data_IF_262713390735
#
_entry.id   IF_262713390735
#
_cell.length_a   1.000
_cell.length_b   1.000
_cell.length_c   1.000
_cell.angle_alpha   90.00
_cell.angle_beta   90.00
_cell.angle_gamma   90.00
#
_symmetry.space_group_name_H-M   'P 1'
#
loop_
_entity.id
_entity.type
_entity.pdbx_description
1 polymer ?
#
# COMPACT_ATOMS: atom_id res chain seq x y z
N UNK A 1 -51.48 43.21 -41.52
CA UNK A 1 -52.60 42.11 -41.32
C UNK A 1 -51.93 41.34 -40.63
N UNK A 2 -52.24 40.84 -39.24
CA UNK A 2 -52.90 39.80 -38.85
C UNK A 2 -52.27 38.42 -39.47
N UNK A 3 -51.65 37.70 -38.71
CA UNK A 3 -51.82 36.35 -38.10
C UNK A 3 -52.33 35.00 -38.65
N UNK A 4 -51.45 34.01 -38.35
CA UNK A 4 -51.86 32.71 -38.07
C UNK A 4 -50.14 31.50 -37.61
N UNK A 5 -51.43 31.33 -36.63
CA UNK A 5 -51.06 30.63 -35.23
C UNK A 5 -50.64 28.94 -36.17
N UNK A 6 -49.37 28.76 -35.66
CA UNK A 6 -49.15 26.71 -35.66
C UNK A 6 -48.56 26.60 -34.48
N UNK A 7 -49.61 25.55 -33.93
CA UNK A 7 -48.96 24.80 -32.77
C UNK A 7 -47.91 24.01 -32.42
N UNK A 8 -47.43 24.18 -31.33
CA UNK A 8 -46.52 23.23 -30.66
C UNK A 8 -46.86 22.08 -29.79
N UNK A 9 -47.25 20.93 -30.38
CA UNK A 9 -47.57 19.89 -29.63
C UNK A 9 -46.35 19.27 -28.72
N UNK A 10 -46.86 18.49 -27.65
CA UNK A 10 -46.00 18.09 -26.94
C UNK A 10 -45.34 16.68 -26.82
N UNK A 11 -44.55 15.91 -26.71
CA UNK A 11 -44.26 14.52 -26.81
C UNK A 11 -42.65 14.23 -26.67
N UNK A 12 -41.71 14.20 -25.47
CA UNK A 12 -42.21 13.51 -24.95
C UNK A 12 -41.08 12.20 -24.50
N UNK A 13 -40.48 12.33 -23.76
CA UNK A 13 -38.95 10.98 -23.60
C UNK A 13 -37.78 11.49 -22.65
N UNK A 14 -38.63 11.97 -21.24
CA UNK A 14 -37.03 12.48 -20.31
C UNK A 14 -36.40 11.06 -19.97
N UNK A 15 -35.44 10.60 -20.55
CA UNK A 15 -34.73 9.59 -19.91
C UNK A 15 -33.64 10.35 -18.60
N UNK A 16 -34.21 10.21 -17.42
CA UNK A 16 -33.76 10.20 -16.11
C UNK A 16 -33.20 9.09 -15.85
N UNK A 17 -31.17 9.16 -16.21
CA UNK A 17 -30.30 8.80 -15.79
C UNK A 17 -30.12 8.99 -14.60
N UNK A 18 -31.17 8.58 -13.36
CA UNK A 18 -30.73 8.63 -11.83
C UNK A 18 -29.23 8.20 -11.40
N UNK A 19 -28.19 9.09 -11.66
CA UNK A 19 -26.77 8.71 -10.60
C UNK A 19 -26.68 10.23 -9.87
N UNK A 20 -27.59 10.12 -8.84
CA UNK A 20 -27.60 11.62 -7.75
C UNK A 20 -26.15 11.31 -7.03
N UNK A 21 -25.09 11.88 -7.77
CA UNK A 21 -23.78 11.87 -6.80
C UNK A 21 -24.07 13.28 -6.18
N UNK A 22 -24.64 12.27 -4.71
CA UNK A 22 -24.52 13.36 -3.20
C UNK A 22 -22.97 13.16 -3.06
N UNK A 23 -22.27 13.78 -3.77
CA UNK A 23 -21.29 14.38 -2.89
C UNK A 23 -21.04 14.61 -0.77
N UNK A 24 -20.48 13.69 -0.38
CA UNK A 24 -20.41 14.64 0.88
C UNK A 24 -20.85 15.55 1.45
N UNK A 25 -22.02 15.94 1.75
CA UNK A 25 -22.49 17.14 2.35
C UNK A 25 -20.92 17.47 3.15
N UNK A 26 -20.09 18.99 2.59
CA UNK A 26 -18.81 19.29 3.42
C UNK A 26 -19.25 19.96 4.73
N UNK A 27 -19.70 18.64 5.41
CA UNK A 27 -19.67 19.07 6.89
C UNK A 27 -18.06 18.73 7.66
N UNK A 28 -17.28 17.93 6.57
CA UNK A 28 -16.38 17.55 7.26
C UNK A 28 -15.22 18.80 6.47
N UNK A 29 -15.44 19.65 5.86
CA UNK A 29 -15.04 21.17 5.40
C UNK A 29 -15.20 21.60 7.39
N UNK A 30 -16.07 21.32 7.70
CA UNK A 30 -16.40 22.30 9.17
C UNK A 30 -15.33 22.01 10.08
N UNK A 31 -14.93 20.96 10.69
CA UNK A 31 -13.90 20.11 11.13
C UNK A 31 -12.88 19.52 10.61
N UNK A 32 -12.21 19.67 10.33
CA UNK A 32 -10.74 18.77 9.46
C UNK A 32 -10.27 17.24 10.64
N UNK A 33 -10.71 17.59 11.93
CA UNK A 33 -10.23 16.50 12.30
C UNK A 33 -11.24 15.20 13.07
N UNK A 34 -12.58 16.10 12.67
CA UNK A 34 -13.28 15.22 12.62
C UNK A 34 -13.32 13.61 11.80
N UNK A 35 -13.21 12.38 12.62
CA UNK A 35 -13.31 11.34 12.05
C UNK A 35 -14.50 10.76 10.83
N UNK A 36 -14.63 10.88 9.62
CA UNK A 36 -15.70 10.61 8.94
C UNK A 36 -16.04 9.00 8.58
N UNK A 37 -14.53 8.07 8.48
CA UNK A 37 -15.26 7.16 8.36
C UNK A 37 -14.18 6.14 9.08
N UNK A 38 -14.57 4.94 9.73
CA UNK A 38 -13.40 3.69 10.27
C UNK A 38 -13.76 2.91 9.40
N UNK A 39 -12.22 2.72 8.67
CA UNK A 39 -12.03 0.92 7.66
C UNK A 39 -10.91 0.26 8.25
N UNK A 40 -11.12 -1.11 8.64
CA UNK A 40 -10.34 -1.75 8.96
C UNK A 40 -9.04 -1.62 10.46
N UNK A 41 -9.94 -0.55 10.97
CA UNK A 41 -9.33 0.58 12.61
C UNK A 41 -8.82 1.24 11.85
N UNK A 42 -8.69 1.88 10.77
CA UNK A 42 -7.86 3.18 10.57
C UNK A 42 -9.20 4.68 10.33
N UNK A 43 -8.80 5.25 11.74
CA UNK A 43 -9.70 6.26 11.58
C UNK A 43 -9.51 7.39 10.02
N UNK A 44 -10.48 7.61 9.16
CA UNK A 44 -9.87 8.51 8.61
C UNK A 44 -10.66 9.52 8.55
N UNK A 45 -9.90 10.73 8.95
CA UNK A 45 -10.31 11.88 9.43
C UNK A 45 -10.72 12.85 7.97
N UNK A 46 -11.77 14.15 8.04
CA UNK A 46 -11.45 15.25 7.31
C UNK A 46 -10.19 15.81 6.62
N UNK A 47 -9.43 15.69 7.13
CA UNK A 47 -8.18 16.49 7.10
C UNK A 47 -7.47 15.46 6.08
N UNK A 48 -7.51 13.89 6.42
CA UNK A 48 -7.22 12.84 5.29
C UNK A 48 -7.63 12.37 4.21
N UNK A 49 -8.79 12.40 4.06
CA UNK A 49 -9.77 12.83 3.23
C UNK A 49 -9.34 13.73 2.06
N UNK A 50 -9.22 14.51 2.65
CA UNK A 50 -9.14 15.81 1.46
C UNK A 50 -7.27 15.99 0.85
N UNK A 51 -6.91 15.09 1.42
CA UNK A 51 -5.73 14.51 0.62
C UNK A 51 -6.12 13.73 -0.72
N UNK A 52 -7.11 13.46 -0.76
CA UNK A 52 -7.70 12.44 -1.83
C UNK A 52 -7.74 13.84 -3.17
N UNK A 53 -8.40 14.93 -2.39
CA UNK A 53 -8.73 15.99 -3.73
C UNK A 53 -7.39 16.47 -4.71
N UNK A 54 -7.69 16.86 -5.82
CA UNK A 54 -6.56 17.49 -6.68
C UNK A 54 -5.54 17.99 -6.01
N UNK A 55 -4.13 17.39 -6.55
CA UNK A 55 -2.65 17.91 -6.20
C UNK A 55 -2.25 17.37 -4.42
N UNK A 56 -3.37 16.76 -3.62
CA UNK A 56 -3.24 16.70 -2.59
C UNK A 56 -2.24 15.26 -2.28
N UNK A 57 -1.13 15.59 -1.61
CA UNK A 57 0.01 14.85 -1.44
C UNK A 57 -0.42 13.63 -0.08
N UNK A 58 -0.76 12.50 -0.45
CA UNK A 58 -1.27 11.34 0.50
C UNK A 58 -0.12 11.64 1.01
N UNK A 59 -0.84 11.07 2.72
CA UNK A 59 -0.26 10.78 4.06
C UNK A 59 -0.52 9.49 4.48
N UNK A 60 0.76 9.03 5.74
CA UNK A 60 0.18 7.41 5.55
C UNK A 60 -1.28 7.12 6.33
N UNK A 61 -2.12 7.92 6.40
CA UNK A 61 -3.46 7.43 6.80
C UNK A 61 -4.28 6.62 5.53
N UNK A 62 -4.02 7.82 4.11
CA UNK A 62 -4.58 7.53 2.98
C UNK A 62 -3.86 6.65 2.38
N UNK A 63 -2.84 6.30 2.90
CA UNK A 63 -1.62 4.95 1.43
C UNK A 63 -2.43 3.65 2.84
N UNK A 64 -2.59 3.98 4.35
CA UNK A 64 -2.73 2.51 4.63
C UNK A 64 -4.11 2.03 4.31
N UNK A 65 -5.20 3.19 4.66
CA UNK A 65 -6.46 3.24 3.51
C UNK A 65 -6.19 2.24 2.10
N UNK A 66 -5.68 2.61 1.18
CA UNK A 66 -5.94 2.50 0.11
C UNK A 66 -5.10 0.58 -0.10
N UNK A 67 -4.25 0.33 0.77
CA UNK A 67 -3.60 -0.57 0.79
C UNK A 67 -4.56 -1.28 1.27
N UNK A 68 -5.51 -1.35 2.84
CA UNK A 68 -6.17 -2.45 3.67
C UNK A 68 -7.08 -2.59 2.44
N UNK A 69 -7.63 -1.96 1.52
CA UNK A 69 -8.64 -1.77 0.50
C UNK A 69 -8.24 -3.08 -0.72
N UNK A 70 -7.20 -3.10 -1.22
CA UNK A 70 -6.32 -4.16 -2.33
C UNK A 70 -6.11 -5.06 -1.34
N UNK A 71 -5.76 -4.82 0.02
CA UNK A 71 -5.59 -6.85 0.61
C UNK A 71 -6.97 -7.32 0.78
N UNK A 72 -7.96 -6.47 1.38
CA UNK A 72 -9.80 -6.72 1.44
C UNK A 72 -9.98 -7.43 -0.09
N UNK A 73 -9.77 -6.88 -0.88
CA UNK A 73 -10.39 -7.09 -2.37
C UNK A 73 -8.88 -8.23 -2.84
N UNK A 74 -8.05 -8.80 -2.22
CA UNK A 74 -7.35 -9.68 -2.66
C UNK A 74 -7.81 -10.78 -2.79
N UNK A 75 -7.19 -11.47 -4.35
CA UNK A 75 -7.99 -13.32 -4.66
C UNK A 75 -7.45 -13.95 -3.58
N UNK A 76 -7.95 -14.79 -3.01
CA UNK A 76 -7.62 -15.71 -1.50
C UNK A 76 -5.97 -16.55 -2.19
N UNK A 77 -6.40 -17.10 -3.43
CA UNK A 77 -4.83 -17.24 -4.12
C UNK A 77 -3.43 -16.72 -4.06
N UNK A 78 -3.56 -14.99 -4.28
CA UNK A 78 -2.99 -14.15 -3.74
C UNK A 78 -2.39 -13.79 -2.44
N UNK A 79 -3.87 -13.37 -1.71
CA UNK A 79 -3.41 -13.31 -0.73
C UNK A 79 -2.23 -14.63 0.66
N UNK A 80 -2.31 -15.88 -0.24
CA UNK A 80 -1.56 -17.02 0.49
C UNK A 80 0.08 -16.73 0.00
N UNK A 81 -0.02 -16.29 -1.09
CA UNK A 81 1.33 -16.05 -1.65
C UNK A 81 2.12 -14.51 -1.44
N UNK A 82 1.19 -13.28 -1.20
CA UNK A 82 1.60 -11.88 -0.61
C UNK A 82 1.67 -11.26 0.72
N UNK A 83 2.13 -10.28 1.15
CA UNK A 83 2.32 -9.76 2.22
C UNK A 83 2.53 -8.27 2.14
N UNK A 84 1.79 -7.25 2.65
CA UNK A 84 1.71 -6.35 2.22
C UNK A 84 2.07 -5.23 3.64
N UNK A 85 3.53 -4.98 3.56
CA UNK A 85 3.64 -4.22 4.96
C UNK A 85 2.49 -2.56 5.44
N UNK A 86 1.94 -2.48 6.71
CA UNK A 86 1.50 -1.17 6.85
C UNK A 86 2.81 -0.23 6.87
N UNK A 87 2.29 1.08 6.06
CA UNK A 87 3.51 2.18 5.80
C UNK A 87 4.11 2.37 7.13
N UNK A 88 3.72 2.38 8.00
CA UNK A 88 4.50 3.11 9.44
C UNK A 88 5.50 1.94 9.87
N UNK A 89 5.70 1.10 9.44
CA UNK A 89 6.63 -0.05 9.25
C UNK A 89 7.88 0.46 9.35
N UNK A 90 8.15 0.79 7.47
CA UNK A 90 9.51 0.78 7.46
C UNK A 90 10.31 2.79 7.34
N UNK A 91 8.60 3.38 7.83
CA UNK A 91 9.07 4.49 8.27
C UNK A 91 9.74 4.61 10.02
N UNK A 92 8.82 3.66 10.81
CA UNK A 92 9.37 3.93 12.06
C UNK A 92 10.38 2.96 12.94
N UNK A 93 11.04 2.08 11.43
CA UNK A 93 12.06 1.12 11.30
C UNK A 93 13.29 2.45 11.31
N UNK A 94 13.70 2.93 10.42
CA UNK A 94 14.21 4.24 10.02
C UNK A 94 14.35 5.25 11.26
N UNK A 95 13.50 5.77 11.65
CA UNK A 95 13.39 7.04 12.31
C UNK A 95 13.37 6.53 13.95
N UNK A 96 13.21 5.82 13.82
CA UNK A 96 13.01 4.88 15.68
C UNK A 96 13.81 4.00 15.69
N UNK A 97 14.69 2.79 14.67
CA UNK A 97 14.94 1.31 15.36
C UNK A 97 14.02 0.33 15.39
N UNK A 98 14.47 -0.62 15.26
CA UNK A 98 13.16 -1.50 15.62
C UNK A 98 12.64 -1.97 16.78
N UNK A 99 13.20 -1.19 18.04
CA UNK A 99 13.04 -1.90 19.20
C UNK A 99 11.45 -1.25 19.59
N UNK A 100 11.68 0.40 19.00
CA UNK A 100 10.34 1.08 18.65
C UNK A 100 8.93 0.25 17.98
N UNK A 101 9.52 -0.40 17.25
CA UNK A 101 8.42 -0.51 16.12
C UNK A 101 7.99 -2.32 16.32
N UNK A 102 8.61 -2.92 16.91
CA UNK A 102 8.74 -4.34 17.17
C UNK A 102 7.10 -4.63 17.34
N UNK A 103 6.97 -4.06 18.14
CA UNK A 103 5.17 -4.36 18.50
C UNK A 103 4.49 -4.20 17.72
N UNK A 104 4.94 -3.53 16.45
CA UNK A 104 4.01 -3.13 15.24
C UNK A 104 4.28 -3.58 14.56
N UNK A 105 5.62 -4.15 13.97
CA UNK A 105 6.20 -5.79 13.41
C UNK A 105 5.14 -6.67 14.13
N UNK A 106 5.29 -7.05 14.97
CA UNK A 106 4.42 -8.35 15.28
C UNK A 106 3.27 -8.07 14.96
N UNK A 107 2.19 -7.03 15.30
CA UNK A 107 1.22 -6.80 15.09
C UNK A 107 0.94 -7.06 13.68
N UNK A 108 1.70 -6.11 12.97
CA UNK A 108 1.37 -5.56 11.80
C UNK A 108 2.23 -5.64 10.69
N UNK A 109 3.62 -6.17 10.82
CA UNK A 109 4.50 -6.52 10.09
C UNK A 109 4.13 -7.77 8.86
N UNK A 110 3.05 -8.43 9.26
CA UNK A 110 2.90 -9.63 8.27
C UNK A 110 3.57 -11.00 8.43
N UNK A 111 3.48 -11.45 7.08
CA UNK A 111 4.22 -12.90 7.03
C UNK A 111 5.61 -12.46 6.00
N UNK A 112 6.70 -11.54 6.66
CA UNK A 112 7.92 -11.61 5.70
C UNK A 112 8.32 -12.93 5.58
N UNK A 113 8.42 -13.86 5.43
CA UNK A 113 9.37 -15.14 5.95
C UNK A 113 8.15 -16.46 5.53
N UNK A 114 6.86 -16.33 4.79
CA UNK A 114 6.11 -17.50 4.54
C UNK A 114 5.58 -17.05 3.36
N UNK A 115 5.65 -15.80 2.58
CA UNK A 115 4.83 -15.55 1.51
C UNK A 115 6.11 -15.21 0.29
N UNK A 116 5.41 -15.27 -0.73
CA UNK A 116 6.51 -15.11 -2.15
C UNK A 116 6.96 -13.52 -2.40
N UNK A 117 6.23 -12.78 -1.96
CA UNK A 117 6.24 -11.55 -2.10
C UNK A 117 5.67 -10.86 -0.86
N UNK A 118 6.50 -9.78 -0.54
CA UNK A 118 6.58 -8.46 0.75
C UNK A 118 6.39 -7.60 -0.06
N UNK A 119 5.34 -6.28 -0.24
CA UNK A 119 5.27 -5.09 -0.66
C UNK A 119 5.37 -4.16 0.82
N UNK A 120 6.11 -3.65 0.89
CA UNK A 120 6.73 -2.64 1.66
C UNK A 120 6.56 -0.98 1.28
N UNK A 121 5.48 -0.62 1.59
CA UNK A 121 5.32 0.84 0.94
C UNK A 121 6.47 2.18 1.91
N UNK A 122 7.48 2.37 0.73
CA UNK A 122 8.68 3.50 1.56
C UNK A 122 8.37 4.90 1.45
N UNK A 123 8.16 5.69 2.24
CA UNK A 123 8.64 7.20 2.44
C UNK A 123 9.97 7.48 2.88
N UNK A 124 10.77 8.23 1.74
CA UNK A 124 11.84 8.51 2.16
C UNK A 124 11.86 10.24 2.28
N UNK A 125 12.12 10.60 3.76
CA UNK A 125 12.38 11.74 4.27
C UNK A 125 11.09 12.61 4.16
N UNK A 126 9.91 11.59 4.30
CA UNK A 126 8.50 12.01 4.45
C UNK A 126 8.50 13.26 3.41
N UNK A 127 8.42 12.88 2.78
CA UNK A 127 8.58 13.97 1.14
C UNK A 127 8.09 12.77 -0.01
N UNK A 128 8.54 11.51 -0.40
CA UNK A 128 8.70 11.37 -1.22
C UNK A 128 8.15 9.04 -1.35
N UNK A 129 7.10 8.36 -1.42
CA UNK A 129 6.44 7.55 -1.73
C UNK A 129 6.98 6.77 -3.01
N UNK A 130 7.08 5.02 -2.28
CA UNK A 130 8.16 4.41 -3.46
C UNK A 130 7.51 3.49 -3.13
N UNK A 131 7.54 2.47 -3.93
CA UNK A 131 6.87 0.84 -3.10
C UNK A 131 7.74 -0.02 -3.58
N UNK A 132 8.49 -0.94 -2.35
CA UNK A 132 9.62 -1.95 -2.74
C UNK A 132 8.95 -3.41 -2.67
N UNK A 133 9.13 -4.33 -3.36
CA UNK A 133 8.94 -5.72 -3.72
C UNK A 133 9.51 -6.64 -2.92
N UNK A 134 10.35 -7.08 -1.94
CA UNK A 134 10.79 -8.37 -1.40
C UNK A 134 10.52 -9.71 -2.22
N UNK A 135 11.69 -10.34 -2.50
CA UNK A 135 11.15 -11.89 -2.96
C UNK A 135 12.63 -12.79 -2.69
N UNK A 136 12.21 -13.59 -1.67
CA UNK A 136 13.28 -14.59 -1.94
C UNK A 136 14.03 -15.21 -3.02
N UNK A 137 15.41 -15.01 -3.11
CA UNK A 137 15.87 -15.90 -4.39
C UNK A 137 16.11 -17.42 -4.03
N UNK A 138 15.26 -18.26 -5.22
CA UNK A 138 15.39 -19.37 -5.14
C UNK A 138 13.38 -19.48 -5.03
N UNK A 139 12.65 -18.49 -4.95
CA UNK A 139 11.06 -18.06 -5.02
C UNK A 139 10.36 -18.62 -4.08
N UNK A 140 10.96 -19.19 -2.99
CA UNK A 140 10.92 -19.37 -1.48
C UNK A 140 11.73 -19.68 -0.61
N UNK A 141 11.37 -18.69 1.01
CA UNK A 141 12.36 -18.89 1.92
C UNK A 141 12.90 -20.61 2.17
N UNK A 142 14.08 -20.86 2.61
CA UNK A 142 14.29 -22.34 3.13
C UNK A 142 13.12 -22.46 4.46
N UNK A 143 13.06 -23.74 4.10
CA UNK A 143 11.80 -23.98 5.07
C UNK A 143 12.43 -24.51 6.44
N UNK A 144 12.72 -23.96 7.13
CA UNK A 144 12.97 -24.01 8.88
C UNK A 144 11.60 -24.17 9.61
N UNK A 145 11.59 -25.32 10.30
CA UNK A 145 10.76 -25.52 11.21
C UNK A 145 9.54 -24.58 11.85
N UNK A 146 8.33 -24.75 11.02
CA UNK A 146 7.13 -24.33 12.18
C UNK A 146 7.05 -23.11 12.58
N UNK A 147 5.52 -22.41 12.45
CA UNK A 147 5.40 -21.28 13.19
C UNK A 147 4.22 -20.01 12.41
N UNK A 148 3.44 -20.75 11.53
CA UNK A 148 2.57 -20.02 10.54
C UNK A 148 2.64 -18.24 11.03
N UNK A 149 2.99 -17.43 10.52
CA UNK A 149 2.81 -16.18 10.74
C UNK A 149 1.50 -15.59 10.08
N UNK A 150 0.78 -14.37 10.62
CA UNK A 150 -0.40 -14.09 9.85
C UNK A 150 -0.39 -13.02 9.28
N UNK A 151 -0.97 -12.72 8.05
CA UNK A 151 -1.08 -11.42 7.30
C UNK A 151 -0.90 -10.18 7.61
N UNK A 152 0.10 -9.51 7.43
CA UNK A 152 -0.01 -7.83 7.71
C UNK A 152 -1.53 -7.21 7.83
N UNK A 153 -2.26 -7.46 6.83
CA UNK A 153 -3.62 -7.16 7.05
C UNK A 153 -4.37 -8.30 7.81
N UNK A 154 -4.93 -8.41 9.27
CA UNK A 154 -5.39 -10.04 9.45
C UNK A 154 -7.11 -9.64 8.98
N UNK A 155 -7.09 -11.02 8.76
CA UNK A 155 -9.03 -11.12 8.49
C UNK A 155 -10.01 -11.13 9.59
N UNK A 156 -11.06 -10.48 9.67
CA UNK A 156 -11.37 -9.87 10.98
C UNK A 156 -11.72 -10.24 12.47
N UNK A 157 -11.00 -11.20 12.60
CA UNK A 157 -11.43 -11.86 13.60
C UNK A 157 -10.46 -11.79 14.97
N UNK A 158 -9.25 -11.67 15.08
CA UNK A 158 -8.81 -11.21 16.32
C UNK A 158 -8.90 -9.72 16.75
N UNK A 159 -9.23 -8.91 17.86
CA UNK A 159 -9.25 -8.48 18.60
C UNK A 159 -8.60 -6.81 19.01
N UNK A 160 -8.94 -5.92 19.81
CA UNK A 160 -8.83 -4.53 20.02
C UNK A 160 -7.79 -3.91 20.55
N UNK A 161 -7.63 -2.97 20.28
CA UNK A 161 -7.35 -1.56 21.67
C UNK A 161 -5.87 -2.09 22.73
N UNK A 162 -4.67 -0.92 22.07
CA UNK A 162 -4.19 -0.05 22.97
C UNK A 162 -2.97 0.45 21.91
N UNK A 163 -3.45 1.78 20.56
CA UNK A 163 -2.37 2.28 20.19
C UNK A 163 -1.68 3.74 20.92
N UNK A 164 -1.88 3.91 22.15
CA UNK A 164 -1.93 5.20 22.98
C UNK A 164 -0.81 5.04 23.82
N UNK A 165 -0.22 3.57 24.51
CA UNK A 165 0.03 3.09 25.39
C UNK A 165 1.61 2.71 24.90
N UNK A 166 1.91 2.56 24.50
CA UNK A 166 2.59 2.03 23.52
C UNK A 166 3.79 1.77 23.69
N UNK A 167 4.16 3.27 24.01
CA UNK A 167 5.75 3.79 24.04
C UNK A 167 6.34 3.94 25.30
N UNK A 168 5.97 2.54 26.05
CA UNK A 168 6.44 2.57 27.07
C UNK A 168 7.36 1.74 28.34
N UNK A 169 8.07 0.19 27.07
CA UNK A 169 8.70 -0.53 27.72
C UNK A 169 9.95 -1.44 26.50
N UNK A 170 10.92 -0.59 27.16
CA UNK A 170 12.29 -1.29 26.62
C UNK A 170 12.58 -2.97 27.01
N UNK A 171 12.45 -3.52 25.99
CA UNK A 171 12.99 -4.72 26.41
C UNK A 171 14.61 -4.84 26.20
N UNK A 172 15.41 -4.94 27.21
CA UNK A 172 17.39 -5.13 27.27
C UNK A 172 17.34 -6.54 26.47
N UNK A 173 17.73 -6.81 25.85
CA UNK A 173 18.53 -8.12 25.18
C UNK A 173 19.87 -8.11 25.01
N UNK A 174 20.22 -9.27 25.92
CA UNK A 174 21.73 -9.51 26.09
C UNK A 174 22.26 -10.16 25.18
N UNK A 175 23.74 -10.21 24.66
CA UNK A 175 24.37 -10.45 23.73
C UNK A 175 24.54 -11.97 23.52
N UNK A 176 24.87 -11.97 21.92
CA UNK A 176 25.83 -12.33 21.76
C UNK A 176 25.65 -14.38 20.85
N UNK A 177 26.48 -14.18 19.78
CA UNK A 177 26.69 -15.49 18.78
C UNK A 177 25.46 -16.01 18.22
N UNK A 178 25.52 -16.46 16.75
CA UNK A 178 25.89 -17.43 15.96
C UNK A 178 25.39 -17.11 14.40
N UNK A 179 26.95 -16.89 14.17
CA UNK A 179 27.11 -16.60 12.93
C UNK A 179 27.81 -18.00 11.84
N UNK A 180 26.82 -19.00 11.97
CA UNK A 180 27.13 -20.04 11.05
C UNK A 180 26.11 -20.68 10.47
N UNK A 181 24.88 -19.98 10.30
CA UNK A 181 23.51 -20.20 10.06
C UNK A 181 24.29 -19.73 8.22
N UNK A 182 23.02 -20.57 7.24
CA UNK A 182 22.95 -20.64 5.68
C UNK A 182 22.77 -19.45 5.74
N UNK A 183 23.65 -18.37 4.48
CA UNK A 183 23.42 -17.41 4.19
C UNK A 183 22.32 -17.27 3.02
N UNK A 184 21.07 -16.45 3.53
CA UNK A 184 19.68 -16.36 2.51
C UNK A 184 20.19 -15.26 1.68
N UNK A 185 19.23 -14.87 0.82
CA UNK A 185 19.04 -14.02 -0.44
C UNK A 185 17.65 -13.54 -0.91
N UNK A 186 17.25 -12.16 -0.79
CA UNK A 186 16.35 -11.91 -0.91
C UNK A 186 16.64 -10.69 -2.22
N UNK A 187 15.79 -10.93 -3.69
CA UNK A 187 15.61 -9.58 -4.33
C UNK A 187 14.58 -8.06 -3.64
N UNK A 188 15.37 -7.15 -3.79
CA UNK A 188 14.43 -6.03 -3.28
C UNK A 188 14.24 -5.14 -4.56
N UNK A 189 13.36 -5.12 -5.54
CA UNK A 189 12.42 -4.63 -6.37
C UNK A 189 12.35 -3.00 -6.57
N UNK A 190 12.62 -2.09 -6.44
CA UNK A 190 12.74 -0.33 -6.14
C UNK A 190 11.37 -0.15 -6.97
N UNK A 191 9.99 -0.01 -6.58
CA UNK A 191 9.26 1.04 -7.90
C UNK A 191 8.91 2.41 -7.89
N UNK A 192 9.71 2.99 -8.21
CA UNK A 192 9.41 4.49 -8.14
C UNK A 192 9.13 5.30 -9.73
N UNK A 193 7.77 6.18 -9.37
CA UNK A 193 7.23 6.56 -10.47
C UNK A 193 7.90 8.10 -10.75
N UNK A 194 8.74 8.75 -9.84
CA UNK A 194 9.88 9.57 -10.00
C UNK A 194 10.70 9.63 -10.70
N UNK A 195 11.65 8.37 -10.36
CA UNK A 195 12.70 8.10 -11.14
C UNK A 195 13.32 7.81 -12.88
N UNK A 196 14.02 8.52 -12.84
CA UNK A 196 14.29 8.85 -13.91
C UNK A 196 15.05 7.60 -14.85
N UNK A 197 15.77 6.90 -13.63
CA UNK A 197 16.86 6.05 -14.49
C UNK A 197 16.83 4.66 -15.28
N UNK A 198 17.27 4.51 -16.10
CA UNK A 198 17.02 3.72 -16.94
C UNK A 198 17.68 1.95 -17.01
N UNK A 199 16.71 1.20 -16.37
CA UNK A 199 18.10 0.14 -16.18
C UNK A 199 18.33 -0.10 -14.64
N UNK A 200 18.35 -1.19 -13.86
CA UNK A 200 18.06 -2.00 -12.69
C UNK A 200 19.33 -0.98 -11.69
N UNK A 201 19.94 -0.14 -12.17
CA UNK A 201 20.66 0.72 -11.26
C UNK A 201 20.15 1.53 -10.35
N UNK A 202 20.14 1.10 -8.94
CA UNK A 202 19.46 2.32 -7.84
C UNK A 202 20.42 3.24 -7.63
N UNK A 203 19.59 4.44 -7.59
CA UNK A 203 20.37 5.72 -6.80
C UNK A 203 20.67 5.53 -5.76
N UNK A 204 21.31 6.45 -4.82
CA UNK A 204 21.91 6.25 -3.46
C UNK A 204 20.68 6.14 -2.28
N UNK A 205 20.06 7.26 -2.79
CA UNK A 205 18.53 6.88 -1.73
C UNK A 205 17.60 5.52 -2.17
N UNK A 206 18.00 4.91 -3.02
CA UNK A 206 17.23 3.73 -3.44
C UNK A 206 18.17 2.55 -2.76
N UNK A 207 19.47 2.93 -2.51
CA UNK A 207 20.92 2.01 -1.64
C UNK A 207 20.23 1.82 -0.34
N UNK A 208 20.04 2.97 0.21
CA UNK A 208 20.13 3.49 1.58
C UNK A 208 18.44 2.64 1.78
N UNK A 209 17.43 2.59 1.41
CA UNK A 209 16.07 2.00 1.44
C UNK A 209 16.65 0.49 0.98
N UNK A 210 17.04 0.03 0.14
CA UNK A 210 17.67 -1.40 0.18
C UNK A 210 18.67 -1.69 1.64
N UNK A 211 19.93 -1.00 2.03
CA UNK A 211 20.10 -1.13 2.86
C UNK A 211 19.09 -1.10 4.17
N UNK A 212 18.21 -0.43 4.12
CA UNK A 212 17.21 -0.38 5.13
C UNK A 212 16.22 -1.73 5.28
N UNK A 213 15.99 -2.08 4.21
CA UNK A 213 14.96 -3.11 4.52
C UNK A 213 15.99 -4.34 4.50
N UNK A 214 17.28 -4.68 4.12
CA UNK A 214 18.06 -5.58 4.48
C UNK A 214 18.21 -5.90 6.07
N UNK A 215 18.58 -4.62 7.32
CA UNK A 215 18.33 -4.24 8.10
C UNK A 215 17.33 -4.89 9.07
N UNK A 216 16.28 -4.26 8.48
CA UNK A 216 14.68 -4.75 8.92
C UNK A 216 14.27 -6.24 8.94
N UNK A 217 14.48 -6.93 7.87
CA UNK A 217 14.29 -8.50 6.73
C UNK A 217 15.45 -9.09 8.75
N UNK A 218 16.93 -8.69 8.69
CA UNK A 218 17.68 -9.45 9.69
C UNK A 218 17.38 -9.30 10.86
N UNK A 219 16.61 -8.39 11.35
CA UNK A 219 15.69 -8.05 12.99
C UNK A 219 14.65 -8.80 12.98
N UNK A 220 13.56 -9.14 12.10
CA UNK A 220 12.51 -9.74 11.72
C UNK A 220 12.85 -11.54 12.19
N UNK A 221 13.86 -11.64 11.10
CA UNK A 221 14.75 -13.07 11.10
C UNK A 221 14.77 -13.19 12.02
N UNK A 222 15.98 -12.32 13.30
CA UNK A 222 16.35 -13.30 14.33
C UNK A 222 15.03 -13.30 15.70
N UNK A 223 14.07 -12.45 15.69
CA UNK A 223 12.92 -12.42 16.73
C UNK A 223 12.27 -13.72 15.83
N UNK A 224 12.04 -14.24 14.66
CA UNK A 224 10.85 -15.04 14.52
C UNK A 224 11.87 -16.28 13.85
N UNK A 225 13.07 -16.25 13.60
CA UNK A 225 13.55 -17.41 12.79
C UNK A 225 15.11 -17.53 13.45
N UNK A 226 14.37 -18.57 14.80
CA UNK A 226 15.99 -18.64 15.85
C UNK A 226 16.98 -19.84 14.93
N UNK A 227 18.23 -18.98 15.09
CA UNK A 227 19.28 -20.16 13.97
C UNK A 227 19.64 -20.04 12.74
N UNK A 228 18.33 -19.07 12.41
CA UNK A 228 18.52 -18.37 10.29
C UNK A 228 19.66 -17.51 10.60
N UNK A 229 20.68 -17.77 9.13
CA UNK A 229 21.66 -17.18 9.24
C UNK A 229 21.12 -15.80 8.63
N UNK A 230 22.02 -14.60 8.57
CA UNK A 230 22.16 -13.73 7.64
C UNK A 230 21.10 -13.86 6.42
N UNK A 231 20.24 -12.81 6.05
CA UNK A 231 19.64 -12.43 4.75
C UNK A 231 20.95 -11.25 3.97
N UNK A 232 20.90 -11.50 2.74
CA UNK A 232 21.58 -10.54 2.01
C UNK A 232 20.91 -10.08 0.78
N UNK A 233 20.13 -8.64 0.61
CA UNK A 233 19.19 -8.29 0.32
C UNK A 233 19.77 -7.77 -1.03
N UNK A 234 19.42 -7.64 -2.39
CA UNK A 234 19.73 -7.70 -3.75
C UNK A 234 19.10 -6.73 -4.43
N UNK A 235 18.97 -5.36 -4.13
CA UNK A 235 18.51 -4.57 -4.69
C UNK A 235 18.18 -3.92 -5.95
N UNK A 236 17.41 -3.68 -6.88
CA UNK A 236 17.41 -3.95 -8.59
C UNK A 236 15.66 -2.72 -8.45
N UNK A 237 16.02 -1.85 -9.53
CA UNK A 237 15.27 -0.77 -10.12
C UNK A 237 13.97 -1.63 -10.94
N UNK A 238 13.10 -1.22 -10.40
CA UNK A 238 11.92 -1.76 -11.99
C UNK A 238 11.52 -0.35 -12.63
N UNK A 239 11.52 -0.86 -14.32
CA UNK A 239 10.79 0.29 -14.98
C UNK A 239 9.38 0.19 -14.74
N UNK A 240 8.87 1.38 -14.25
CA UNK A 240 7.71 1.76 -13.72
C UNK A 240 6.89 3.12 -14.83
N UNK A 241 5.52 3.41 -15.06
CA UNK A 241 5.23 4.40 -15.43
C UNK A 241 5.63 5.73 -14.70
N UNK A 242 6.51 7.01 -15.76
CA UNK A 242 6.51 7.97 -14.58
C UNK A 242 5.02 8.86 -14.53
N UNK A 243 5.42 9.10 -13.45
CA UNK A 243 4.56 10.00 -12.97
C UNK A 243 4.52 11.70 -13.51
N UNK A 244 3.60 12.19 -13.79
CA UNK A 244 3.45 13.90 -14.39
C UNK A 244 3.32 14.80 -13.14
N UNK A 245 4.21 15.31 -12.60
CA UNK A 245 3.81 16.27 -11.41
C UNK A 245 4.62 15.57 -9.96
N UNK A 246 4.40 16.35 -9.06
CA UNK A 246 5.05 15.94 -7.62
C UNK A 246 4.50 15.38 -6.78
N UNK A 247 3.24 15.40 -6.70
CA UNK A 247 1.99 15.29 -5.39
C UNK A 247 1.70 14.01 -5.61
N UNK A 248 1.68 12.86 -7.08
CA UNK A 248 1.03 12.30 -7.22
C UNK A 248 2.19 10.56 -6.84
N UNK A 249 3.09 10.75 -5.95
CA UNK A 249 3.67 9.37 -5.67
C UNK A 249 3.19 8.19 -5.02
N UNK A 250 2.73 8.90 -3.96
CA UNK A 250 1.98 7.99 -3.02
C UNK A 250 0.06 7.37 -3.79
N UNK A 251 -0.04 7.82 -4.55
CA UNK A 251 -1.21 7.42 -5.90
C UNK A 251 -0.72 6.68 -6.51
N UNK A 252 0.63 6.32 -6.98
CA UNK A 252 1.71 5.89 -7.73
C UNK A 252 1.54 4.41 -7.06
N UNK A 253 2.11 4.27 -5.24
CA UNK A 253 2.46 3.36 -5.21
C UNK A 253 1.11 2.69 -4.83
N UNK A 254 -0.07 3.05 -4.07
CA UNK A 254 -1.11 2.31 -4.63
C UNK A 254 -1.68 1.79 -5.98
N UNK A 255 -1.39 2.47 -6.83
CA UNK A 255 -1.84 1.67 -8.23
C UNK A 255 -0.81 0.97 -8.48
N UNK A 256 0.14 1.15 -8.24
CA UNK A 256 1.72 -0.37 -8.47
C UNK A 256 1.18 -1.87 -7.38
N UNK A 257 1.16 -1.33 -6.43
CA UNK A 257 0.48 -2.33 -5.47
C UNK A 257 -0.97 -2.58 -6.03
N UNK A 258 -1.83 -2.05 -6.65
CA UNK A 258 -3.42 -2.90 -7.11
C UNK A 258 -2.76 -3.84 -8.17
N UNK A 259 -1.98 -3.58 -9.13
CA UNK A 259 -1.66 -4.14 -10.63
C UNK A 259 -0.94 -5.13 -9.92
N UNK A 260 -0.04 -4.98 -9.55
CA UNK A 260 0.93 -6.39 -8.92
C UNK A 260 -0.16 -7.32 -8.30
N UNK A 261 -1.18 -7.02 -7.70
CA UNK A 261 -1.84 -7.97 -6.47
C UNK A 261 -2.90 -8.37 -7.11
N UNK A 262 -3.35 -8.15 -8.32
CA UNK A 262 -4.00 -8.84 -9.74
C UNK A 262 -3.61 -9.60 -10.23
N UNK A 263 -2.25 -10.12 -10.33
CA UNK A 263 -1.25 -10.90 -11.03
C UNK A 263 0.35 -11.16 -10.51
N UNK A 264 0.80 -11.53 -9.03
CA UNK A 264 2.16 -11.58 -9.32
C UNK A 264 2.70 -11.87 -9.98
N UNK A 265 2.62 -13.46 -10.58
CA UNK A 265 3.14 -14.07 -11.19
C UNK A 265 3.89 -13.77 -12.38
N UNK A 266 3.10 -12.68 -12.98
CA UNK A 266 3.57 -12.01 -13.92
C UNK A 266 4.53 -10.83 -13.19
N UNK A 267 4.33 -10.40 -12.47
CA UNK A 267 5.32 -9.37 -11.96
C UNK A 267 6.37 -9.91 -11.79
N UNK A 268 6.71 -11.13 -11.36
CA UNK A 268 7.77 -12.23 -10.58
C UNK A 268 8.58 -12.80 -12.01
N UNK A 269 7.97 -12.25 -13.04
CA UNK A 269 9.38 -12.32 -14.50
C UNK A 269 9.18 -10.89 -14.92
N UNK A 270 8.01 -10.05 -15.24
CA UNK A 270 8.25 -8.51 -15.13
C UNK A 270 9.37 -7.63 -14.76
N UNK A 271 9.62 -8.51 -13.47
CA UNK A 271 10.26 -7.39 -12.64
C UNK A 271 12.12 -7.65 -12.76
N UNK A 272 12.14 -9.36 -13.54
CA UNK A 272 13.61 -9.55 -13.66
C UNK A 272 13.85 -8.93 -15.32
N UNK A 273 15.53 -8.86 -15.60
CA UNK A 273 16.63 -8.64 -16.42
C UNK A 273 15.24 -9.30 -17.79
N UNK A 274 14.94 -10.42 -17.70
CA UNK A 274 14.24 -11.21 -18.77
C UNK A 274 12.97 -10.84 -19.47
N UNK A 275 12.33 -10.22 -18.41
CA UNK A 275 10.96 -10.21 -18.43
C UNK A 275 10.51 -8.68 -18.66
N UNK A 276 11.33 -7.93 -18.14
CA UNK A 276 11.33 -6.03 -18.15
C UNK A 276 10.67 -5.44 -19.48
N UNK A 277 9.89 -4.83 -20.06
CA UNK A 277 9.91 -3.88 -20.87
C UNK A 277 10.87 -3.12 -21.22
N UNK A 278 11.55 -2.61 -22.09
CA UNK A 278 12.76 -1.42 -22.43
C UNK A 278 12.28 -0.35 -22.65
N UNK A 279 11.10 -0.31 -23.30
CA UNK A 279 10.71 1.70 -23.06
C UNK A 279 9.54 1.96 -22.27
N UNK A 280 9.16 3.13 -22.40
CA UNK A 280 8.07 3.68 -21.81
C UNK A 280 6.88 3.48 -21.84
N UNK A 281 6.74 2.74 -23.16
CA UNK A 281 5.65 2.77 -23.89
C UNK A 281 5.41 1.28 -22.75
N UNK A 282 6.17 0.06 -22.72
CA UNK A 282 6.11 -1.08 -22.15
C UNK A 282 6.03 -0.93 -20.68
N UNK A 283 6.29 -0.06 -19.82
CA UNK A 283 6.10 0.53 -18.70
C UNK A 283 4.32 0.51 -18.80
N UNK A 284 4.54 1.31 -19.49
CA UNK A 284 2.69 2.28 -19.46
C UNK A 284 1.90 0.53 -19.47
N UNK A 285 1.67 -0.07 -20.70
CA UNK A 285 1.40 -1.52 -20.79
C UNK A 285 1.32 -2.44 -19.70
N UNK A 286 2.36 -2.47 -18.93
CA UNK A 286 2.42 -3.43 -18.08
C UNK A 286 1.85 -3.14 -16.83
N UNK A 287 2.01 -1.98 -16.52
CA UNK A 287 1.51 -1.53 -15.43
C UNK A 287 0.22 -0.71 -15.00
N UNK A 288 -0.55 -0.77 -16.52
CA UNK A 288 -2.11 -0.40 -16.73
C UNK A 288 -1.89 1.04 -16.01
N UNK A 289 -0.82 2.02 -16.83
CA UNK A 289 -0.92 2.89 -16.64
C UNK A 289 -2.18 4.03 -17.03
N UNK A 290 -2.99 3.49 -17.94
CA UNK A 290 -4.33 4.16 -18.22
C UNK A 290 -5.66 4.04 -17.50
N UNK A 291 -5.59 2.86 -16.51
CA UNK A 291 -6.25 2.82 -15.02
C UNK A 291 -5.68 3.51 -14.35
N UNK A 292 -4.59 4.13 -13.75
CA UNK A 292 -4.20 5.34 -12.90
C UNK A 292 -5.01 6.81 -13.13
N UNK A 293 -5.47 6.93 -14.27
CA UNK A 293 -5.84 8.58 -14.44
C UNK A 293 -7.21 8.88 -13.44
N UNK A 294 -7.98 7.37 -12.73
CA UNK A 294 -9.16 8.28 -11.92
C UNK A 294 -9.05 7.35 -10.75
N UNK A 295 -7.80 6.98 -10.24
CA UNK A 295 -7.53 6.27 -8.89
C UNK A 295 -7.80 7.02 -7.21
N UNK A 296 -7.81 8.47 -7.32
CA UNK A 296 -8.14 9.53 -6.21
C UNK A 296 -9.63 9.37 -6.71
N UNK A 297 -10.19 9.35 -7.69
CA UNK A 297 -11.78 8.80 -7.84
C UNK A 297 -12.57 8.05 -7.44
N UNK A 298 -11.87 7.03 -7.56
CA UNK A 298 -12.01 5.50 -6.67
C UNK A 298 -11.87 5.73 -5.42
N UNK A 299 -10.76 6.12 -5.10
CA UNK A 299 -10.65 5.92 -3.20
C UNK A 299 -11.65 7.25 -2.89
N UNK A 300 -12.18 8.00 -3.13
CA UNK A 300 -12.90 9.05 -2.91
C UNK A 300 -14.18 8.22 -3.10
N UNK A 301 -14.52 7.57 -4.17
CA UNK A 301 -16.16 6.77 -3.79
C UNK A 301 -16.34 6.23 -3.01
N UNK A 302 -15.15 5.27 -2.71
CA UNK A 302 -15.19 4.52 -1.67
C UNK A 302 -15.80 4.44 -0.18
N UNK A 303 -14.84 5.83 -0.15
CA UNK A 303 -15.04 6.21 0.80
C UNK A 303 -15.98 6.82 1.21
N UNK A 304 -17.08 7.89 -0.02
CA UNK A 304 -18.26 8.07 0.22
C UNK A 304 -19.34 6.91 0.45
N UNK A 305 -19.12 6.01 -0.06
CA UNK A 305 -20.11 4.71 0.04
C UNK A 305 -19.95 4.23 1.25
N UNK A 306 -19.18 4.11 2.10
CA UNK A 306 -18.92 3.78 3.45
C UNK A 306 -19.24 4.79 4.51
N UNK A 307 -19.36 6.09 4.07
CA UNK A 307 -20.46 6.92 5.10
C UNK A 307 -21.69 7.27 4.90
N UNK A 308 -21.97 7.21 3.79
CA UNK A 308 -23.38 6.93 3.52
C UNK A 308 -24.17 5.34 3.38
N UNK A 309 -23.25 4.00 3.91
CA UNK A 309 -23.91 3.10 4.53
C UNK A 309 -24.00 3.48 5.82
N UNK A 310 -23.02 3.83 6.67
CA UNK A 310 -23.16 4.28 7.89
C UNK A 310 -24.63 5.11 8.88
N UNK A 311 -24.46 6.83 7.44
CA UNK A 311 -25.56 7.01 7.62
C UNK A 311 -27.09 6.25 7.70
N UNK A 312 -26.84 5.21 6.59
CA UNK A 312 -28.36 4.17 6.52
C UNK A 312 -28.57 3.60 7.86
N UNK A 313 -27.69 3.16 8.47
CA UNK A 313 -27.62 1.86 9.69
C UNK A 313 -28.04 2.71 10.65
N UNK A 314 -27.58 3.99 10.68
CA UNK A 314 -27.77 4.89 12.39
C UNK A 314 -29.25 5.33 12.10
N UNK A 315 -29.78 6.01 10.71
CA UNK A 315 -30.99 6.25 10.81
C UNK A 315 -32.05 5.21 10.59
N UNK A 316 -31.63 3.76 10.27
CA UNK A 316 -32.38 2.78 10.77
C UNK A 316 -32.37 2.57 12.43
N UNK A 317 -31.39 2.31 13.46
CA UNK A 317 -31.47 2.41 13.92
C UNK A 317 -32.47 3.86 15.37
N UNK A 318 -32.55 4.48 14.83
CA UNK A 318 -33.57 5.69 15.23
C UNK A 318 -35.26 5.57 15.02
#
# INVERSE_FOLDING_TARGET
MEIGRGTLGKGGGGSRSGGAGRRLNHAWRRNPNKIIVTYDRINISGQDFARLEHNGWLNDVMLDFGLALWVREMRPEVAREVSVLNPYIFRGFVDSGYDMISRLVKKKGGDLFFKKFTLIPVNVDNMHWLLAIVHPVGGKWAEVGGGAGASGYTTPEDEDDEMASLFGAIVEDEGDVDNGGEMHRAHVYILDSLCERLGFQLSNTHQDVVTHIEELLNRVARERRRGWGLIEAIGKAVRVPRQVGGNDCGVWVLHLARVFLRNPAKFCYLMTADGRGTSAEDAGRDWQAEEFTNLRGILLERIEDMVAAREREEAGRA
#
